data_IF_545369127881
#
_entry.id   IF_545369127881
#
_cell.length_a   1.000
_cell.length_b   1.000
_cell.length_c   1.000
_cell.angle_alpha   90.00
_cell.angle_beta   90.00
_cell.angle_gamma   90.00
#
_symmetry.space_group_name_H-M   'P 1'
#
loop_
_entity.id
_entity.type
_entity.pdbx_description
1 polymer ?
#
# COMPACT_ATOMS: atom_id res chain seq x y z
N UNK A 1 -46.21 -20.78 -74.44
CA UNK A 1 -45.70 -19.79 -73.39
C UNK A 1 -46.17 -19.90 -72.16
N UNK A 2 -44.67 -19.89 -71.79
CA UNK A 2 -45.11 -20.70 -70.11
C UNK A 2 -44.62 -19.36 -69.05
N UNK A 3 -45.30 -18.79 -68.45
CA UNK A 3 -44.98 -17.89 -67.25
C UNK A 3 -43.95 -18.21 -66.38
N UNK A 4 -42.83 -17.81 -65.88
CA UNK A 4 -42.00 -18.30 -64.54
C UNK A 4 -42.44 -16.71 -63.37
N UNK A 5 -42.73 -17.12 -62.43
CA UNK A 5 -43.12 -16.26 -61.43
C UNK A 5 -41.81 -15.98 -61.08
N UNK A 6 -41.50 -14.35 -60.60
CA UNK A 6 -40.29 -14.08 -60.01
C UNK A 6 -40.15 -14.19 -58.45
N UNK A 7 -39.51 -14.51 -57.94
CA UNK A 7 -39.87 -15.07 -56.19
C UNK A 7 -38.63 -13.59 -55.66
N UNK A 8 -39.48 -12.27 -55.20
CA UNK A 8 -39.02 -11.68 -54.68
C UNK A 8 -37.72 -11.74 -52.90
N UNK A 9 -36.90 -11.68 -53.26
CA UNK A 9 -35.76 -12.08 -51.70
C UNK A 9 -35.85 -10.87 -51.30
N UNK A 10 -36.93 -11.01 -49.87
CA UNK A 10 -36.44 -10.18 -49.06
C UNK A 10 -35.04 -10.12 -48.17
N UNK A 11 -34.44 -9.16 -48.30
CA UNK A 11 -32.94 -9.06 -47.33
C UNK A 11 -33.67 -8.46 -46.25
N UNK A 12 -33.40 -9.59 -45.18
CA UNK A 12 -33.62 -8.90 -43.65
C UNK A 12 -32.12 -8.42 -43.51
N UNK A 13 -32.08 -6.76 -43.56
CA UNK A 13 -30.94 -6.61 -42.60
C UNK A 13 -31.18 -6.40 -41.47
N UNK A 14 -30.21 -7.15 -40.75
CA UNK A 14 -30.23 -7.07 -39.05
C UNK A 14 -29.34 -6.13 -38.63
N UNK A 15 -29.81 -5.01 -38.02
CA UNK A 15 -29.66 -4.11 -37.63
C UNK A 15 -28.65 -4.63 -36.34
N UNK A 16 -27.70 -5.10 -36.23
CA UNK A 16 -26.65 -5.15 -34.80
C UNK A 16 -26.68 -3.57 -34.36
N UNK A 17 -27.58 -3.91 -33.56
CA UNK A 17 -27.33 -2.58 -32.53
C UNK A 17 -25.92 -2.46 -31.69
N UNK A 18 -24.86 -1.71 -32.04
CA UNK A 18 -23.66 -1.94 -31.12
C UNK A 18 -23.94 -0.83 -30.14
N UNK A 19 -24.32 -1.46 -28.86
CA UNK A 19 -24.35 -0.72 -27.27
C UNK A 19 -23.35 -0.22 -27.07
N UNK A 20 -23.13 0.90 -27.17
CA UNK A 20 -22.67 1.82 -26.53
C UNK A 20 -21.59 1.37 -25.67
N UNK A 21 -20.34 0.94 -25.88
CA UNK A 21 -19.17 0.57 -25.03
C UNK A 21 -19.42 2.06 -23.87
N UNK A 22 -19.73 1.60 -22.92
CA UNK A 22 -20.28 2.96 -21.75
C UNK A 22 -18.29 3.42 -21.69
N UNK A 23 -18.15 4.85 -21.75
CA UNK A 23 -16.84 5.41 -21.33
C UNK A 23 -16.13 4.92 -19.85
N UNK A 24 -15.29 4.28 -20.04
CA UNK A 24 -14.72 3.84 -18.91
C UNK A 24 -14.18 5.76 -17.92
N UNK A 25 -14.62 5.31 -16.58
CA UNK A 25 -14.52 6.45 -15.88
C UNK A 25 -12.40 6.46 -15.89
N UNK A 26 -12.62 7.79 -16.07
CA UNK A 26 -10.71 8.43 -15.87
C UNK A 26 -10.62 8.85 -14.56
N UNK A 27 -9.74 8.09 -13.46
CA UNK A 27 -9.09 7.77 -12.33
C UNK A 27 -7.36 8.26 -12.38
N UNK A 28 -7.37 8.91 -11.39
CA UNK A 28 -5.61 9.39 -11.18
C UNK A 28 -5.32 9.27 -10.17
N UNK A 29 -4.48 7.74 -9.82
CA UNK A 29 -4.13 7.54 -8.24
C UNK A 29 -2.78 7.61 -8.28
N UNK A 30 -2.55 8.13 -7.31
CA UNK A 30 -0.62 8.56 -6.90
C UNK A 30 -0.28 7.90 -5.69
N UNK A 31 0.63 7.17 -5.33
CA UNK A 31 1.72 6.69 -4.68
C UNK A 31 2.33 7.53 -4.07
N UNK A 32 2.70 7.40 -2.82
CA UNK A 32 3.94 7.99 -1.36
C UNK A 32 4.80 8.00 -2.14
N UNK A 33 5.39 6.99 -2.99
CA UNK A 33 6.60 6.88 -3.31
C UNK A 33 6.91 5.97 -4.77
N UNK A 34 8.29 6.01 -5.10
CA UNK A 34 8.46 5.22 -6.94
C UNK A 34 8.22 4.12 -6.91
N UNK A 35 7.57 3.57 -7.69
CA UNK A 35 7.09 2.49 -8.02
C UNK A 35 8.56 1.06 -7.29
N UNK A 36 7.73 0.47 -7.06
CA UNK A 36 8.15 -1.16 -5.91
C UNK A 36 6.98 -1.98 -5.14
N UNK A 37 7.43 -2.88 -5.01
CA UNK A 37 6.81 -4.41 -5.03
C UNK A 37 5.72 -4.05 -3.55
N UNK A 38 5.62 -2.83 -2.54
CA UNK A 38 5.09 -2.79 -1.86
C UNK A 38 3.43 -1.83 -2.52
N UNK A 39 3.53 -1.52 -4.09
CA UNK A 39 2.61 -0.90 -4.64
C UNK A 39 2.00 -1.84 -5.96
N UNK A 40 2.67 -3.26 -5.54
CA UNK A 40 2.56 -4.08 -6.51
C UNK A 40 1.17 -4.37 -7.14
N UNK A 41 -0.04 -4.76 -5.91
CA UNK A 41 -0.97 -4.95 -6.25
C UNK A 41 -1.81 -3.79 -7.00
N UNK A 42 -1.44 -2.85 -6.95
CA UNK A 42 -1.80 -1.59 -7.75
C UNK A 42 -1.55 -1.91 -9.71
N UNK A 43 -0.41 -1.70 -9.66
CA UNK A 43 0.63 -2.07 -10.63
C UNK A 43 -0.42 -3.33 -11.34
N UNK A 44 -0.69 -4.25 -10.98
CA UNK A 44 -1.15 -5.41 -10.66
C UNK A 44 -2.76 -5.32 -11.30
N UNK A 45 -3.37 -4.51 -10.93
CA UNK A 45 -5.21 -4.46 -10.87
C UNK A 45 -4.97 -3.62 -12.60
N UNK A 46 -3.45 -2.92 -12.78
CA UNK A 46 -3.47 -1.99 -14.03
C UNK A 46 -3.35 -3.01 -15.33
N UNK A 47 -2.23 -3.63 -14.75
CA UNK A 47 -1.88 -4.52 -15.77
C UNK A 47 -2.90 -6.35 -16.01
N UNK A 48 -3.26 -6.65 -15.27
CA UNK A 48 -4.20 -7.67 -15.39
C UNK A 48 -5.72 -7.52 -15.51
N UNK A 49 -5.71 -6.09 -15.98
CA UNK A 49 -7.06 -5.42 -16.27
C UNK A 49 -8.38 -5.69 -15.78
N UNK A 50 -7.43 -5.77 -14.10
CA UNK A 50 -8.68 -5.88 -13.21
C UNK A 50 -9.49 -4.25 -12.94
N UNK A 51 -8.71 -3.02 -12.91
CA UNK A 51 -9.37 -1.71 -13.15
C UNK A 51 -10.06 -1.65 -14.17
N UNK A 52 -9.60 -1.76 -15.69
CA UNK A 52 -10.27 -2.26 -17.03
C UNK A 52 -12.00 -2.83 -16.69
N UNK A 53 -11.75 -3.85 -16.05
CA UNK A 53 -13.23 -4.96 -16.20
C UNK A 53 -13.72 -4.02 -14.83
N UNK A 54 -13.41 -3.04 -14.33
CA UNK A 54 -14.47 -2.45 -13.28
C UNK A 54 -15.02 -1.01 -13.68
N UNK A 55 -14.83 -0.74 -15.25
CA UNK A 55 -15.27 0.36 -16.01
C UNK A 55 -14.08 1.83 -15.45
N UNK A 56 -12.93 1.04 -15.55
CA UNK A 56 -11.98 2.78 -14.80
C UNK A 56 -10.63 2.18 -16.09
N UNK A 57 -10.14 4.00 -16.06
CA UNK A 57 -9.00 4.13 -16.78
C UNK A 57 -7.93 4.40 -16.18
N UNK A 58 -7.40 3.61 -14.81
CA UNK A 58 -6.56 4.09 -13.78
C UNK A 58 -4.89 4.65 -14.79
N UNK A 59 -4.55 5.61 -14.20
CA UNK A 59 -3.15 6.21 -14.25
C UNK A 59 -2.51 6.27 -12.91
N UNK A 60 -1.46 5.44 -12.54
CA UNK A 60 -0.84 5.67 -11.54
C UNK A 60 0.36 6.78 -11.68
N UNK A 61 0.30 7.75 -11.02
CA UNK A 61 1.47 8.59 -10.22
C UNK A 61 2.31 8.41 -9.21
N UNK A 62 3.47 8.40 -9.69
CA UNK A 62 4.26 8.14 -8.65
C UNK A 62 4.73 9.46 -7.85
N UNK A 63 4.88 8.95 -6.48
CA UNK A 63 5.73 9.83 -5.67
C UNK A 63 7.00 9.81 -5.67
N UNK A 64 7.96 9.80 -4.78
CA UNK A 64 9.47 10.02 -4.58
C UNK A 64 10.04 10.84 -3.39
N UNK A 65 11.41 10.41 -2.98
CA UNK A 65 12.26 11.00 -2.15
C UNK A 65 12.19 12.78 -1.98
N UNK A 66 11.59 13.49 -3.16
CA UNK A 66 11.69 15.11 -3.25
C UNK A 66 10.13 15.34 -3.96
N UNK A 67 9.02 14.36 -4.17
CA UNK A 67 7.68 14.35 -4.39
C UNK A 67 6.86 14.02 -3.47
N UNK A 68 6.06 15.10 -3.08
CA UNK A 68 4.56 15.21 -2.29
C UNK A 68 3.52 15.42 -2.92
N UNK A 69 2.85 13.86 -2.85
CA UNK A 69 1.42 14.02 -3.48
C UNK A 69 0.43 14.54 -2.97
N UNK A 70 1.00 14.52 -1.35
CA UNK A 70 -0.16 14.39 -0.34
C UNK A 70 -1.17 15.95 -0.53
N UNK A 71 -0.90 17.13 -1.05
CA UNK A 71 -1.65 18.65 -1.55
C UNK A 71 -2.07 18.24 -2.45
N UNK A 72 -2.26 17.19 -3.94
CA UNK A 72 -3.14 17.11 -4.82
C UNK A 72 -4.16 16.66 -4.35
N UNK A 73 -4.35 15.93 -3.61
CA UNK A 73 -6.06 15.14 -3.13
C UNK A 73 -6.89 16.09 -2.63
N UNK A 74 -6.74 16.64 -1.40
CA UNK A 74 -7.70 18.02 -1.46
C UNK A 74 -8.25 18.86 -1.97
N UNK A 75 -6.80 19.23 -3.36
CA UNK A 75 -7.39 19.96 -4.18
C UNK A 75 -7.61 19.53 -5.82
N UNK A 76 -8.05 17.96 -5.51
CA UNK A 76 -8.91 17.20 -6.87
C UNK A 76 -8.11 17.42 -8.24
N UNK A 77 -6.66 17.43 -7.75
CA UNK A 77 -5.41 17.05 -8.66
C UNK A 77 -5.44 15.42 -9.20
N UNK A 78 -6.15 14.76 -7.89
CA UNK A 78 -5.60 13.12 -8.09
C UNK A 78 -7.24 12.68 -7.25
N UNK A 79 -7.62 11.54 -7.64
CA UNK A 79 -8.62 11.09 -7.00
C UNK A 79 -8.82 10.19 -5.78
N UNK A 80 -7.34 9.54 -5.86
CA UNK A 80 -7.38 8.27 -5.20
C UNK A 80 -5.52 8.80 -4.57
N UNK A 81 -5.24 8.42 -3.27
CA UNK A 81 -3.47 8.41 -2.67
C UNK A 81 -3.15 7.51 -1.87
N UNK A 82 -2.45 7.18 -2.19
CA UNK A 82 -2.13 5.84 -1.43
C UNK A 82 -1.09 6.59 -0.44
N UNK A 83 -1.60 6.63 1.34
CA UNK A 83 -0.75 7.08 1.86
C UNK A 83 -0.22 6.37 2.80
N UNK A 84 0.69 6.78 3.74
CA UNK A 84 1.74 5.55 4.16
C UNK A 84 1.20 4.56 5.78
N UNK A 85 0.65 5.89 6.22
CA UNK A 85 -0.39 5.12 7.54
C UNK A 85 -0.98 6.16 8.39
N UNK A 86 -1.86 5.79 9.33
CA UNK A 86 -3.42 6.41 10.00
C UNK A 86 -2.44 7.13 10.56
N UNK A 87 -0.94 8.03 11.03
CA UNK A 87 -0.78 9.00 11.43
C UNK A 87 -0.74 10.70 10.28
N UNK A 88 -1.21 9.84 9.35
CA UNK A 88 -0.93 10.70 8.00
C UNK A 88 -2.46 11.42 8.00
N UNK A 89 -3.55 10.10 8.14
CA UNK A 89 -4.91 10.67 8.26
C UNK A 89 -5.67 10.86 9.47
N UNK A 90 -5.19 11.11 10.12
CA UNK A 90 -4.97 11.40 11.62
C UNK A 90 -4.70 13.11 11.40
N UNK A 91 -3.75 13.58 10.88
CA UNK A 91 -3.44 14.80 10.55
C UNK A 91 -3.61 15.45 9.65
N UNK A 92 -4.35 14.40 8.86
CA UNK A 92 -5.66 15.42 7.55
C UNK A 92 -7.10 15.76 8.56
N UNK A 93 -7.19 15.08 9.37
CA UNK A 93 -8.81 15.31 10.29
C UNK A 93 -8.04 16.23 11.33
N UNK A 94 -7.03 16.36 11.52
CA UNK A 94 -6.97 17.58 12.60
C UNK A 94 -6.59 18.72 12.23
N UNK A 95 -6.16 18.85 10.73
CA UNK A 95 -6.08 19.87 10.33
C UNK A 95 -7.08 20.23 9.17
N UNK A 96 -8.71 19.57 9.26
CA UNK A 96 -9.67 19.76 8.33
C UNK A 96 -9.46 19.31 7.06
N UNK A 97 -8.65 18.53 6.49
CA UNK A 97 -8.36 18.33 5.23
C UNK A 97 -9.67 17.34 4.52
N UNK A 98 -10.34 17.60 3.68
CA UNK A 98 -11.83 16.57 3.26
C UNK A 98 -11.16 15.38 2.26
N UNK A 99 -10.43 14.79 3.32
CA UNK A 99 -10.25 13.59 2.97
C UNK A 99 -10.56 12.37 4.14
N UNK A 100 -10.36 11.29 3.62
CA UNK A 100 -11.20 9.83 4.57
C UNK A 100 -10.41 8.84 3.30
N UNK A 101 -9.76 7.80 4.50
CA UNK A 101 -9.76 6.41 4.05
C UNK A 101 -10.86 5.77 3.88
N UNK A 102 -10.61 4.66 2.83
CA UNK A 102 -11.38 3.71 2.24
C UNK A 102 -11.54 2.44 2.07
N UNK A 103 -9.79 2.15 2.09
CA UNK A 103 -9.38 0.61 2.65
C UNK A 103 -7.75 0.93 3.24
N UNK A 104 -7.91 0.23 4.29
CA UNK A 104 -6.36 -0.31 4.42
C UNK A 104 -5.66 -1.64 4.18
N UNK A 105 -4.83 -1.17 2.84
CA UNK A 105 -4.38 -2.73 2.35
C UNK A 105 -3.17 -3.41 2.86
N UNK A 106 -2.22 -2.47 4.15
CA UNK A 106 -1.75 -3.43 4.34
C UNK A 106 -1.73 -3.48 6.00
N UNK A 107 -2.12 -4.77 6.54
CA UNK A 107 -2.53 -4.73 7.76
C UNK A 107 -1.39 -4.36 9.30
N UNK A 108 -0.14 -4.84 8.61
CA UNK A 108 1.20 -4.22 9.37
C UNK A 108 2.22 -3.42 8.52
N UNK A 109 2.13 -2.21 9.32
CA UNK A 109 3.24 -0.92 9.09
C UNK A 109 4.54 -1.72 8.88
N UNK A 110 5.24 -1.71 7.87
CA UNK A 110 6.24 -2.34 7.24
C UNK A 110 7.44 -1.39 7.51
N UNK A 111 7.30 -0.36 8.64
CA UNK A 111 8.47 0.42 9.20
C UNK A 111 9.32 -1.04 10.12
N UNK A 112 10.61 -0.45 10.12
CA UNK A 112 11.42 -1.44 11.00
C UNK A 112 12.61 -0.46 11.40
N UNK A 113 13.24 -1.20 12.26
CA UNK A 113 14.74 -0.85 12.53
C UNK A 113 15.76 -1.58 12.16
N UNK A 114 17.07 -1.38 11.78
CA UNK A 114 17.38 -2.57 11.38
C UNK A 114 19.15 -2.33 11.44
N UNK A 115 19.84 -3.04 12.25
CA UNK A 115 21.01 -2.92 12.58
C UNK A 115 22.06 -3.96 11.80
N UNK A 116 23.42 -4.18 12.17
CA UNK A 116 24.89 -4.79 11.92
C UNK A 116 24.48 -6.22 12.82
N UNK A 117 24.57 -7.41 12.58
CA UNK A 117 24.76 -8.34 13.06
C UNK A 117 25.70 -8.15 14.23
N UNK A 118 25.68 -8.90 15.39
CA UNK A 118 26.79 -8.83 16.18
C UNK A 118 27.35 -7.72 17.09
N UNK A 119 26.77 -6.92 16.70
CA UNK A 119 26.73 -5.25 17.71
C UNK A 119 25.87 -5.15 18.68
N UNK A 120 25.08 -6.43 19.22
CA UNK A 120 24.37 -6.18 20.56
C UNK A 120 22.92 -5.66 20.06
N UNK A 121 22.63 -6.04 19.21
CA UNK A 121 21.35 -5.49 18.70
C UNK A 121 19.96 -6.74 18.00
N UNK A 122 20.34 -7.40 18.78
CA UNK A 122 19.99 -8.91 18.67
C UNK A 122 18.58 -8.83 19.02
N UNK A 123 17.78 -8.39 20.34
CA UNK A 123 16.58 -7.73 20.27
C UNK A 123 16.00 -6.32 19.89
N UNK A 124 14.86 -6.21 19.86
CA UNK A 124 14.36 -4.57 19.70
C UNK A 124 15.07 -3.69 20.95
N UNK A 125 14.73 -4.22 22.44
CA UNK A 125 15.22 -3.35 23.37
C UNK A 125 16.24 -3.14 23.74
N UNK A 126 17.17 -3.74 23.04
CA UNK A 126 18.87 -3.46 22.90
C UNK A 126 19.15 -2.48 21.86
N UNK A 127 18.16 -2.06 21.16
CA UNK A 127 18.53 -0.92 19.63
C UNK A 127 18.24 -0.05 20.45
N UNK A 128 17.49 0.42 21.54
CA UNK A 128 17.90 1.68 22.33
C UNK A 128 19.11 2.07 22.86
N UNK A 129 20.10 1.38 22.79
CA UNK A 129 21.71 1.52 23.45
C UNK A 129 22.58 1.92 22.31
N UNK A 130 22.00 1.92 20.39
CA UNK A 130 23.01 2.49 20.06
C UNK A 130 23.11 3.54 19.83
N UNK A 131 24.21 3.75 19.65
CA UNK A 131 25.03 5.37 19.82
C UNK A 131 24.59 6.26 18.56
N UNK A 132 23.84 5.91 17.53
CA UNK A 132 23.19 6.74 16.93
C UNK A 132 22.23 5.83 15.74
N UNK A 133 20.90 6.41 15.79
CA UNK A 133 20.09 5.91 14.91
C UNK A 133 19.78 6.90 13.64
N UNK A 134 19.45 6.09 12.52
CA UNK A 134 19.40 7.02 10.94
C UNK A 134 17.83 7.02 11.22
N UNK A 135 17.60 8.21 10.70
CA UNK A 135 15.87 8.52 10.69
C UNK A 135 15.24 9.63 9.90
N UNK A 136 14.76 9.34 9.06
CA UNK A 136 14.01 10.58 7.86
C UNK A 136 13.56 11.24 8.61
N UNK A 137 13.67 12.46 7.85
CA UNK A 137 12.73 13.65 8.73
C UNK A 137 11.82 13.56 9.04
N UNK A 138 10.49 13.22 8.30
CA UNK A 138 9.12 12.78 8.41
C UNK A 138 8.32 12.39 9.97
N UNK A 139 9.64 10.43 9.84
CA UNK A 139 9.77 10.01 10.70
C UNK A 139 10.01 10.46 12.19
N UNK A 140 10.87 11.64 12.33
CA UNK A 140 11.13 12.58 13.46
C UNK A 140 9.79 12.83 14.28
N UNK A 141 8.80 13.20 13.68
CA UNK A 141 7.63 13.66 14.11
C UNK A 141 6.53 12.45 14.54
N UNK A 142 6.77 11.73 14.04
CA UNK A 142 5.69 10.39 13.98
C UNK A 142 6.20 9.34 14.84
N UNK A 143 6.53 8.39 14.26
CA UNK A 143 6.88 6.82 14.80
C UNK A 143 8.41 7.21 16.10
N UNK A 144 9.10 8.03 15.52
CA UNK A 144 10.09 8.14 16.40
C UNK A 144 10.17 8.90 17.84
N UNK A 145 8.57 9.74 18.20
CA UNK A 145 7.91 10.35 19.10
C UNK A 145 7.66 8.49 20.10
N UNK A 146 7.11 8.35 19.11
CA UNK A 146 6.28 6.85 19.81
C UNK A 146 7.18 6.16 20.83
N UNK A 147 8.47 5.65 19.89
CA UNK A 147 9.89 5.12 20.05
C UNK A 147 10.25 5.75 21.42
N UNK A 148 10.26 7.08 21.32
CA UNK A 148 10.77 7.46 22.61
C UNK A 148 10.04 7.33 24.01
N UNK A 149 8.72 7.88 23.65
CA UNK A 149 8.27 7.88 24.85
C UNK A 149 7.82 6.22 25.18
N UNK A 150 7.38 5.48 24.06
CA UNK A 150 7.02 3.53 24.69
C UNK A 150 8.42 2.64 25.01
N UNK A 151 9.66 3.19 24.69
CA UNK A 151 10.67 2.15 24.57
C UNK A 151 12.31 2.88 24.79
N UNK A 152 11.93 4.25 25.15
CA UNK A 152 13.34 4.79 26.14
C UNK A 152 14.27 5.38 25.17
N UNK A 153 13.98 5.94 23.52
CA UNK A 153 15.14 5.67 22.91
C UNK A 153 15.38 7.36 22.70
N UNK A 154 16.19 7.79 22.61
CA UNK A 154 16.55 9.63 22.96
C UNK A 154 16.94 10.34 21.75
N UNK A 155 16.90 11.63 21.36
CA UNK A 155 16.65 12.93 20.48
C UNK A 155 18.57 12.78 20.42
N UNK A 156 19.27 12.60 20.99
CA UNK A 156 20.76 12.69 20.86
C UNK A 156 21.59 11.82 20.07
N UNK A 157 20.58 10.61 19.94
CA UNK A 157 20.65 9.43 19.20
C UNK A 157 20.61 9.47 17.36
N UNK A 158 19.90 10.76 17.21
CA UNK A 158 18.75 11.01 15.99
C UNK A 158 20.22 11.64 14.94
N UNK A 159 20.06 10.89 13.93
CA UNK A 159 20.92 11.27 12.36
C UNK A 159 19.96 11.14 11.40
N UNK A 160 20.50 12.08 10.46
CA UNK A 160 19.74 12.25 9.53
C UNK A 160 19.54 11.45 8.71
N UNK A 161 18.80 10.23 8.09
CA UNK A 161 18.21 8.88 7.29
C UNK A 161 17.76 10.15 5.69
N UNK A 162 19.16 9.99 4.81
CA UNK A 162 18.44 10.91 3.48
C UNK A 162 18.34 9.59 2.13
N UNK A 163 17.76 8.49 2.52
CA UNK A 163 17.15 7.44 1.88
C UNK A 163 18.67 6.52 0.86
N UNK A 164 19.63 6.87 1.46
CA UNK A 164 21.13 5.98 1.28
C UNK A 164 21.36 4.97 2.02
N UNK A 165 21.92 3.79 2.18
CA UNK A 165 22.62 3.17 3.11
C UNK A 165 24.03 2.82 3.44
N UNK A 166 24.62 4.37 2.76
CA UNK A 166 26.35 4.44 2.67
C UNK A 166 26.75 5.11 3.99
N UNK A 167 25.94 5.87 5.11
CA UNK A 167 26.46 6.05 6.56
C UNK A 167 25.50 5.03 7.47
N UNK A 168 25.18 4.06 6.98
CA UNK A 168 24.46 2.65 7.44
C UNK A 168 26.04 1.60 7.50
N UNK A 169 26.34 1.29 5.94
CA UNK A 169 27.20 0.31 6.01
C UNK A 169 28.30 0.88 6.24
N UNK A 170 28.80 2.13 6.77
CA UNK A 170 30.42 2.63 6.86
C UNK A 170 30.10 2.63 8.46
N UNK A 171 29.35 2.41 9.56
CA UNK A 171 29.46 2.15 10.74
C UNK A 171 28.46 1.25 11.29
N UNK A 172 29.19 -0.04 11.89
CA UNK A 172 28.31 -1.02 12.15
C UNK A 172 27.94 -1.04 13.34
N UNK A 173 27.87 0.09 13.94
CA UNK A 173 26.91 0.17 15.38
C UNK A 173 26.10 1.42 15.15
N UNK A 174 24.99 1.69 13.88
CA UNK A 174 24.38 2.42 13.57
C UNK A 174 22.93 1.49 13.37
N UNK A 175 21.96 2.15 14.28
CA UNK A 175 20.52 1.48 13.87
C UNK A 175 20.24 2.48 12.09
N UNK A 176 18.83 2.01 11.41
CA UNK A 176 18.37 2.59 10.31
C UNK A 176 17.09 2.15 10.45
N UNK A 177 16.42 3.43 10.40
CA UNK A 177 14.64 3.07 9.65
C UNK A 177 14.90 2.41 8.36
N UNK A 178 14.17 1.47 8.29
CA UNK A 178 13.62 1.04 6.93
C UNK A 178 12.14 0.54 6.64
N UNK A 179 11.88 -0.13 5.46
CA UNK A 179 10.86 -1.20 5.13
C UNK A 179 11.64 -2.15 5.44
N UNK A 180 10.73 -3.06 6.38
CA UNK A 180 11.30 -4.58 6.47
C UNK A 180 11.07 -5.36 5.12
N UNK A 181 10.32 -4.78 3.72
CA UNK A 181 10.70 -5.54 2.88
C UNK A 181 11.76 -5.10 1.93
N UNK A 182 12.23 -4.17 2.02
CA UNK A 182 12.89 -3.32 0.92
C UNK A 182 14.20 -3.42 1.83
N UNK A 183 14.49 -2.33 2.26
CA UNK A 183 15.95 -1.93 2.86
C UNK A 183 16.99 -3.11 3.36
N UNK A 184 16.10 -4.19 4.16
CA UNK A 184 17.02 -5.26 4.22
C UNK A 184 17.47 -5.94 2.75
N UNK A 185 16.76 -6.32 1.90
CA UNK A 185 17.29 -6.55 0.96
C UNK A 185 18.25 -5.80 -0.14
N UNK A 186 18.25 -5.07 -0.08
CA UNK A 186 19.09 -3.57 -0.34
C UNK A 186 20.62 -3.65 0.54
N UNK A 187 20.37 -4.11 2.06
CA UNK A 187 21.49 -4.18 2.25
C UNK A 187 22.24 -5.58 2.46
N UNK A 188 21.62 -6.43 1.75
CA UNK A 188 22.00 -7.91 1.94
C UNK A 188 22.87 -7.62 0.19
N UNK A 189 22.47 -6.94 -0.60
CA UNK A 189 22.97 -6.62 -1.48
C UNK A 189 24.14 -5.80 -2.07
N UNK A 190 24.47 -4.47 -1.16
CA UNK A 190 25.14 -3.68 -1.06
C UNK A 190 26.36 -3.85 0.21
N UNK A 191 26.21 -4.04 1.10
CA UNK A 191 26.60 -4.78 2.42
C UNK A 191 27.20 -6.21 1.98
N UNK A 192 26.41 -6.89 1.57
CA UNK A 192 26.60 -8.20 1.51
C UNK A 192 26.76 -9.42 3.04
N UNK A 193 26.09 -8.76 3.45
CA UNK A 193 25.59 -9.12 5.20
C UNK A 193 24.10 -9.59 5.40
N UNK A 194 23.51 -10.26 6.15
CA UNK A 194 21.66 -10.10 6.54
C UNK A 194 21.88 -9.45 7.77
N UNK A 195 21.11 -8.29 7.74
CA UNK A 195 20.98 -7.54 8.73
C UNK A 195 19.90 -7.59 9.79
N UNK A 196 20.10 -7.16 11.09
CA UNK A 196 19.20 -7.75 12.12
C UNK A 196 18.31 -6.71 11.73
N UNK A 197 16.54 -7.15 11.68
CA UNK A 197 15.93 -6.55 11.62
C UNK A 197 14.30 -6.51 12.50
N UNK A 198 14.01 -5.54 12.96
CA UNK A 198 12.94 -5.50 13.82
C UNK A 198 11.70 -4.66 13.56
N UNK A 199 10.69 -5.25 12.96
CA UNK A 199 9.28 -4.93 12.74
C UNK A 199 8.74 -3.83 13.55
N UNK A 200 8.41 -2.53 13.65
CA UNK A 200 7.89 -1.74 14.65
C UNK A 200 6.11 -2.31 14.60
N UNK A 201 5.59 -2.86 14.32
CA UNK A 201 4.18 -3.52 14.59
C UNK A 201 4.38 -4.44 15.21
N UNK A 202 5.63 -5.57 15.18
CA UNK A 202 5.87 -6.22 16.33
C UNK A 202 5.82 -6.09 17.70
N UNK A 203 6.10 -4.40 17.77
CA UNK A 203 6.80 -4.22 18.84
C UNK A 203 5.57 -3.00 19.80
N UNK A 204 4.37 -3.09 19.27
CA UNK A 204 3.33 -2.74 19.39
C UNK A 204 3.06 -0.93 18.40
N UNK A 205 3.69 -0.61 17.32
CA UNK A 205 3.42 0.00 16.36
C UNK A 205 2.16 -0.39 15.94
N UNK A 206 1.40 -0.68 16.09
CA UNK A 206 -0.32 -1.28 15.32
C UNK A 206 -0.90 -0.63 14.18
N UNK A 207 -0.23 0.47 13.73
CA UNK A 207 -1.09 0.95 12.71
C UNK A 207 -1.22 0.18 11.85
N UNK A 208 -2.73 0.76 11.02
CA UNK A 208 -2.79 0.41 9.17
C UNK A 208 -1.48 1.43 8.65
N UNK A 209 -0.96 0.13 7.36
CA UNK A 209 -0.45 1.15 6.45
C UNK A 209 -0.71 0.91 4.75
N UNK A 210 -0.22 1.63 4.25
CA UNK A 210 -0.47 1.63 2.49
C UNK A 210 -1.81 2.03 2.55
N UNK A 211 -2.58 2.63 2.82
CA UNK A 211 -3.89 3.15 3.29
C UNK A 211 -4.54 3.73 1.46
N UNK A 212 -5.76 3.46 1.12
CA UNK A 212 -6.60 4.34 0.03
C UNK A 212 -7.29 5.28 0.57
N UNK A 213 -6.84 6.46 0.39
CA UNK A 213 -7.10 7.87 1.06
C UNK A 213 -7.82 8.32 -0.62
N UNK A 214 -8.98 9.16 -0.22
CA UNK A 214 -9.66 9.63 -1.22
C UNK A 214 -10.45 11.19 -1.19
N UNK A 215 -10.86 11.89 -1.30
CA UNK A 215 -11.55 13.27 -0.85
C UNK A 215 -12.99 12.78 -0.86
N UNK A 216 -13.53 13.33 0.40
CA UNK A 216 -14.98 13.06 1.07
C UNK A 216 -16.15 13.22 0.16
N UNK A 217 -15.86 14.49 -0.38
CA UNK A 217 -16.80 14.18 -1.76
C UNK A 217 -17.13 13.47 -3.10
N UNK A 218 -15.93 13.15 -3.24
CA UNK A 218 -15.86 11.96 -3.79
C UNK A 218 -16.72 10.59 -3.57
N UNK A 219 -16.47 10.29 -2.36
CA UNK A 219 -17.37 9.49 -1.23
C UNK A 219 -18.89 9.65 -1.30
N UNK A 220 -19.03 10.65 -1.10
CA UNK A 220 -20.55 11.50 -1.14
C UNK A 220 -21.35 11.63 -2.37
N UNK A 221 -20.57 12.10 -3.63
CA UNK A 221 -21.22 11.81 -5.41
C UNK A 221 -21.03 10.59 -6.04
N UNK A 222 -20.13 10.03 -5.84
CA UNK A 222 -19.49 8.91 -6.54
C UNK A 222 -19.22 7.74 -5.83
N UNK A 223 -19.78 7.09 -4.76
CA UNK A 223 -19.69 6.23 -3.91
C UNK A 223 -19.14 4.51 -5.22
N UNK A 224 -20.47 4.82 -5.71
CA UNK A 224 -19.94 3.67 -7.35
C UNK A 224 -18.47 3.37 -7.69
N UNK A 225 -17.91 4.63 -7.13
CA UNK A 225 -16.71 4.72 -7.99
C UNK A 225 -15.77 4.73 -7.51
N UNK A 226 -15.88 5.27 -6.02
CA UNK A 226 -14.94 4.47 -5.17
C UNK A 226 -14.91 3.13 -4.52
N UNK A 227 -16.15 2.35 -5.14
CA UNK A 227 -15.95 1.18 -4.66
C UNK A 227 -15.41 0.50 -5.55
N UNK A 228 -16.47 0.80 -7.13
CA UNK A 228 -15.27 -0.29 -8.31
C UNK A 228 -13.47 -0.21 -8.22
N UNK A 229 -13.10 1.31 -7.66
CA UNK A 229 -12.10 1.77 -7.56
C UNK A 229 -11.03 0.25 -6.58
N UNK A 230 -11.65 0.10 -5.37
CA UNK A 230 -11.17 -0.13 -3.69
C UNK A 230 -11.60 -1.51 -4.44
N UNK A 231 -13.04 -2.26 -5.26
CA UNK A 231 -12.74 -3.53 -5.35
C UNK A 231 -11.56 -4.40 -6.21
N UNK A 232 -11.40 -3.66 -6.97
CA UNK A 232 -10.60 -3.87 -8.12
C UNK A 232 -8.79 -3.58 -7.62
N UNK A 233 -8.91 -3.01 -6.53
CA UNK A 233 -7.36 -2.93 -6.60
C UNK A 233 -6.79 -3.72 -4.91
N UNK A 234 -8.00 -4.98 -4.68
CA UNK A 234 -7.86 -5.46 -3.49
C UNK A 234 -7.80 -7.11 -4.59
N UNK A 235 -8.62 -7.12 -5.69
CA UNK A 235 -8.36 -7.69 -6.95
C UNK A 235 -6.87 -8.25 -6.92
N UNK A 236 -6.78 -6.79 -7.24
CA UNK A 236 -4.87 -6.37 -7.98
C UNK A 236 -4.07 -7.36 -7.02
N UNK A 237 -4.92 -7.12 -5.53
CA UNK A 237 -3.80 -7.56 -4.44
C UNK A 237 -3.78 -8.97 -4.48
N UNK A 238 -4.72 -9.70 -4.26
CA UNK A 238 -4.95 -10.95 -4.53
C UNK A 238 -3.72 -11.14 -5.37
N UNK A 239 -4.28 -11.29 -6.45
CA UNK A 239 -3.09 -11.63 -7.72
C UNK A 239 -1.78 -11.34 -7.65
N UNK A 240 -1.44 -10.31 -7.54
CA UNK A 240 -0.17 -10.22 -7.38
C UNK A 240 0.69 -11.05 -5.73
N UNK A 241 0.06 -11.14 -4.94
CA UNK A 241 0.53 -12.33 -3.99
C UNK A 241 0.07 -13.41 -4.25
N UNK A 242 -0.63 -14.12 -4.90
CA UNK A 242 -0.90 -15.11 -5.00
C UNK A 242 -1.30 -16.00 -6.71
N UNK A 243 -0.74 -15.11 -7.34
CA UNK A 243 -1.01 -15.48 -8.92
C UNK A 243 -0.05 -14.79 -9.46
N UNK A 244 0.28 -15.18 -11.07
CA UNK A 244 0.96 -14.61 -12.01
C UNK A 244 1.61 -12.96 -11.83
N UNK A 245 2.60 -12.26 -11.49
CA UNK A 245 2.70 -10.68 -11.25
C UNK A 245 4.01 -10.47 -12.64
N UNK A 246 4.31 -11.19 -13.42
CA UNK A 246 5.01 -10.69 -13.93
C UNK A 246 5.01 -9.83 -15.46
N UNK A 247 3.62 -9.34 -15.90
CA UNK A 247 3.10 -8.07 -16.21
C UNK A 247 3.28 -6.99 -15.40
N UNK A 248 2.67 -7.26 -13.75
CA UNK A 248 3.23 -6.32 -13.01
C UNK A 248 4.53 -5.49 -13.15
N UNK A 249 5.41 -6.68 -12.49
CA UNK A 249 6.43 -6.20 -12.61
C UNK A 249 7.54 -5.47 -13.75
N UNK A 250 7.16 -6.41 -14.70
CA UNK A 250 7.40 -5.45 -16.10
C UNK A 250 7.32 -4.02 -16.21
N UNK A 251 5.64 -3.35 -15.44
CA UNK A 251 5.51 -2.09 -15.58
C UNK A 251 6.29 -1.23 -14.16
N UNK A 252 6.34 -2.16 -13.01
CA UNK A 252 7.19 -1.43 -11.96
C UNK A 252 8.56 -1.37 -12.67
N UNK A 253 9.29 -1.94 -13.12
CA UNK A 253 10.74 -1.72 -13.95
C UNK A 253 10.91 -0.92 -14.83
N UNK A 254 9.70 -1.10 -16.04
CA UNK A 254 9.26 0.15 -16.49
C UNK A 254 9.49 1.85 -16.05
N UNK A 255 8.78 1.90 -14.95
CA UNK A 255 8.21 3.02 -13.68
C UNK A 255 9.46 3.24 -12.94
N UNK A 256 10.30 2.52 -12.76
CA UNK A 256 11.35 2.71 -11.59
C UNK A 256 12.80 1.68 -11.94
N UNK A 257 13.57 2.48 -13.24
CA UNK A 257 14.83 1.16 -13.68
C UNK A 257 15.61 0.87 -12.34
N UNK A 258 15.92 1.67 -10.99
CA UNK A 258 16.53 0.99 -10.24
C UNK A 258 15.85 -0.22 -9.42
N UNK A 259 14.96 -0.80 -9.77
CA UNK A 259 14.35 -2.02 -9.68
C UNK A 259 15.22 -2.75 -9.90
N UNK A 260 15.59 -4.44 -9.46
CA UNK A 260 15.61 -5.48 -9.86
C UNK A 260 14.56 -6.57 -10.03
N UNK A 261 14.22 -7.48 -10.69
CA UNK A 261 13.23 -8.78 -10.49
C UNK A 261 13.20 -9.36 -9.19
N UNK A 262 14.68 -9.66 -8.95
CA UNK A 262 14.78 -10.22 -7.69
C UNK A 262 14.44 -9.46 -6.49
N UNK A 263 15.04 -8.22 -6.41
CA UNK A 263 14.01 -7.53 -5.33
C UNK A 263 13.11 -7.35 -5.45
N UNK A 264 11.86 -7.34 -6.23
CA UNK A 264 10.77 -7.35 -5.99
C UNK A 264 10.31 -8.98 -5.62
N UNK A 265 10.60 -9.72 -5.95
CA UNK A 265 10.22 -11.44 -5.83
C UNK A 265 10.48 -11.57 -4.62
N UNK A 266 11.77 -11.15 -3.44
CA UNK A 266 12.45 -11.02 -2.34
C UNK A 266 11.15 -10.55 -1.54
N UNK A 267 11.17 -8.77 -1.63
CA UNK A 267 9.85 -8.30 -1.47
C UNK A 267 8.45 -8.93 -1.44
N UNK A 268 8.17 -9.25 -2.06
CA UNK A 268 6.88 -10.33 -2.22
C UNK A 268 7.01 -11.63 -1.51
N UNK A 269 7.76 -12.61 -1.37
CA UNK A 269 8.24 -13.00 -0.21
C UNK A 269 8.03 -12.98 1.29
N UNK A 270 9.25 -11.72 1.50
CA UNK A 270 8.71 -10.49 2.74
C UNK A 270 7.69 -10.44 3.10
N UNK A 271 6.63 -9.57 2.18
CA UNK A 271 5.46 -9.56 2.41
C UNK A 271 4.46 -10.53 2.88
N UNK A 272 4.91 -11.59 2.31
CA UNK A 272 3.96 -13.07 2.53
C UNK A 272 4.53 -13.44 3.99
N UNK A 273 5.67 -13.80 4.30
CA UNK A 273 6.57 -14.30 5.45
C UNK A 273 5.93 -13.30 6.91
N UNK A 274 5.93 -11.60 6.65
CA UNK A 274 5.82 -10.99 7.70
C UNK A 274 4.44 -10.70 8.04
N UNK A 275 3.76 -11.26 7.26
CA UNK A 275 2.04 -10.53 7.10
C UNK A 275 1.62 -9.35 7.04
N UNK A 276 2.19 -8.75 6.67
CA UNK A 276 2.06 -7.28 6.11
C UNK A 276 0.72 -6.76 5.26
N UNK A 277 0.57 -7.65 4.18
CA UNK A 277 -0.82 -7.45 3.40
C UNK A 277 -2.21 -8.50 3.93
N UNK A 278 -1.73 -9.69 4.16
CA UNK A 278 -2.89 -10.76 4.39
C UNK A 278 -2.36 -11.59 5.73
N UNK A 279 -3.11 -10.80 6.88
CA UNK A 279 -2.87 -11.37 7.94
C UNK A 279 -4.04 -10.31 9.02
N UNK A 280 -3.83 -10.99 10.13
CA UNK A 280 -5.49 -10.98 11.32
C UNK A 280 -6.56 -10.21 10.44
N UNK A 281 -7.48 -8.99 10.38
CA UNK A 281 -8.62 -8.95 9.99
C UNK A 281 -8.93 -9.46 8.51
N UNK A 282 -7.56 -9.19 7.51
CA UNK A 282 -7.95 -9.25 5.87
C UNK A 282 -8.20 -11.19 6.03
N UNK A 283 -7.33 -11.87 6.58
CA UNK A 283 -7.73 -13.09 6.65
C UNK A 283 -9.38 -13.45 6.97
N UNK A 284 -10.52 -12.87 7.36
CA UNK A 284 -11.86 -13.37 7.23
C UNK A 284 -12.72 -12.43 6.30
N UNK A 285 -11.86 -11.01 6.48
CA UNK A 285 -12.63 -9.98 5.87
C UNK A 285 -12.36 -9.65 4.20
N UNK A 286 -11.01 -10.00 4.14
CA UNK A 286 -10.50 -9.46 2.84
C UNK A 286 -9.48 -8.49 3.08
N UNK A 287 -8.86 -8.77 1.43
CA UNK A 287 -7.40 -7.27 1.63
C UNK A 287 -8.39 -6.01 1.97
N UNK A 288 -7.47 -4.76 2.51
CA UNK A 288 -8.35 -3.60 2.58
C UNK A 288 -9.21 -3.28 3.89
N UNK A 289 -9.15 -4.42 4.85
CA UNK A 289 -10.07 -4.35 5.96
C UNK A 289 -9.60 -3.43 7.05
N UNK A 290 -10.35 -2.81 7.59
CA UNK A 290 -10.29 -2.29 9.05
C UNK A 290 -11.21 -2.16 9.86
N UNK A 291 -11.01 -1.80 10.96
CA UNK A 291 -11.72 -1.98 11.87
C UNK A 291 -11.95 -0.69 12.53
N UNK A 292 -12.95 0.08 13.23
CA UNK A 292 -12.88 1.16 14.32
C UNK A 292 -12.22 1.15 15.54
N UNK A 293 -12.14 -0.02 15.55
CA UNK A 293 -11.73 -0.59 17.23
C UNK A 293 -9.66 -0.18 17.12
N UNK A 294 -9.39 -0.46 15.95
CA UNK A 294 -8.08 -0.68 15.69
C UNK A 294 -7.50 0.85 15.76
N UNK A 295 -8.45 1.48 15.19
CA UNK A 295 -8.35 2.99 14.47
C UNK A 295 -7.72 3.22 15.91
N UNK A 296 -8.87 3.62 16.45
CA UNK A 296 -9.37 3.76 18.41
C UNK A 296 -8.09 3.84 18.90
N UNK A 297 -7.58 2.55 18.74
CA UNK A 297 -6.44 1.71 20.11
C UNK A 297 -5.48 2.90 19.46
N UNK A 298 -4.74 2.87 18.08
CA UNK A 298 -4.04 2.93 17.76
C UNK A 298 -3.39 4.57 18.09
N UNK A 299 -4.70 5.66 17.64
CA UNK A 299 -5.19 6.74 18.19
C UNK A 299 -4.75 6.93 19.76
N UNK A 300 -5.14 5.74 20.55
CA UNK A 300 -5.37 6.15 22.07
C UNK A 300 -3.64 5.97 22.54
N UNK A 301 -2.74 5.16 21.83
CA UNK A 301 -1.25 5.43 22.00
C UNK A 301 -0.01 5.96 21.36
N UNK A 302 -0.94 6.90 20.55
CA UNK A 302 -0.62 8.11 20.04
C UNK A 302 -0.89 9.33 20.74
N UNK A 303 -1.92 9.24 21.47
CA UNK A 303 -2.24 10.56 22.53
C UNK A 303 -1.50 10.17 23.76
N UNK A 304 -1.37 9.14 23.79
CA UNK A 304 -0.16 8.38 25.21
C UNK A 304 1.00 8.58 25.14
N UNK A 305 1.95 8.60 23.42
CA UNK A 305 2.74 8.82 23.40
C UNK A 305 3.38 10.72 23.22
N UNK A 306 1.73 11.55 23.52
CA UNK A 306 2.36 12.96 23.33
C UNK A 306 2.29 13.31 21.89
N UNK A 307 1.32 13.07 20.58
CA UNK A 307 1.69 13.11 19.43
C UNK A 307 0.51 13.96 18.99
N UNK A 308 -0.67 13.76 19.70
CA UNK A 308 -2.00 14.34 19.71
C UNK A 308 -2.66 14.51 21.18
N UNK A 309 -3.06 15.31 21.05
CA UNK A 309 -4.37 15.41 22.47
C UNK A 309 -5.34 15.42 22.04
N UNK A 310 -6.25 15.02 23.42
CA UNK A 310 -8.05 14.88 23.72
C UNK A 310 -8.61 15.93 22.57
N UNK A 311 -9.17 15.00 21.56
CA UNK A 311 -10.00 16.01 20.85
C UNK A 311 -9.87 17.09 19.62
N UNK A 312 -8.55 16.68 19.37
CA UNK A 312 -7.66 16.77 18.11
C UNK A 312 -7.72 16.43 16.61
N UNK A 313 -8.39 14.88 17.02
CA UNK A 313 -8.67 13.96 16.00
C UNK A 313 -10.29 13.77 16.12
N UNK A 314 -11.40 13.60 15.63
CA UNK A 314 -12.51 13.13 15.19
C UNK A 314 -12.26 12.05 14.73
N UNK A 315 -12.21 10.70 15.15
CA UNK A 315 -11.93 9.56 15.02
C UNK A 315 -13.06 9.04 13.78
N UNK A 316 -13.99 9.39 13.97
CA UNK A 316 -15.30 9.44 12.68
C UNK A 316 -15.10 9.95 11.81
N UNK A 317 -14.24 10.82 11.16
CA UNK A 317 -13.97 11.20 9.78
C UNK A 317 -12.91 10.67 9.17
N UNK A 318 -12.13 9.65 10.33
CA UNK A 318 -10.30 9.10 9.58
C UNK A 318 -11.08 8.04 8.41
N UNK A 319 -11.92 7.02 8.65
CA UNK A 319 -11.82 5.96 7.51
C UNK A 319 -13.81 6.07 7.52
N UNK A 320 -13.92 5.45 6.16
CA UNK A 320 -14.98 5.02 5.67
C UNK A 320 -15.22 3.11 5.63
N UNK A 321 -15.68 2.79 6.48
CA UNK A 321 -16.09 1.35 6.40
C UNK A 321 -16.51 0.17 5.35
N UNK A 322 -17.81 1.16 4.96
CA UNK A 322 -18.49 0.57 3.77
C UNK A 322 -17.93 -0.16 2.25
N UNK A 323 -16.89 0.41 2.12
CA UNK A 323 -16.06 0.41 0.94
C UNK A 323 -15.26 -1.27 0.92
N UNK A 324 -14.84 -1.91 2.24
CA UNK A 324 -14.43 -2.66 2.63
C UNK A 324 -14.78 -3.58 3.65
N UNK A 325 -14.48 -5.20 4.36
CA UNK A 325 -14.52 -5.64 4.94
C UNK A 325 -16.05 -6.61 4.42
N UNK A 326 -16.11 -6.54 2.87
CA UNK A 326 -16.81 -7.40 2.54
C UNK A 326 -16.38 -9.37 1.83
N UNK A 327 -15.45 -9.48 1.97
CA UNK A 327 -15.22 -10.35 1.59
C UNK A 327 -14.61 -10.52 -0.01
N UNK A 328 -14.03 -9.74 -0.47
CA UNK A 328 -13.90 -9.51 -1.83
C UNK A 328 -12.63 -10.00 -2.02
N UNK A 329 -12.46 -10.70 -2.68
CA UNK A 329 -11.15 -11.30 -3.53
C UNK A 329 -10.66 -12.92 -2.53
N UNK A 330 -11.47 -13.31 -1.59
CA UNK A 330 -11.44 -14.40 -0.91
C UNK A 330 -11.44 -15.57 -1.44
N UNK A 331 -12.42 -15.67 -2.09
CA UNK A 331 -13.01 -16.93 -3.11
C UNK A 331 -11.73 -16.99 -4.26
N UNK A 332 -11.03 -15.86 -5.04
CA UNK A 332 -10.22 -15.92 -6.13
C UNK A 332 -8.36 -16.51 -4.91
N UNK A 333 -8.82 -15.85 -3.83
CA UNK A 333 -7.12 -16.39 -3.11
C UNK A 333 -7.16 -17.42 -2.87
N UNK A 334 -8.12 -18.12 -2.20
CA UNK A 334 -8.71 -19.49 -1.88
C UNK A 334 -8.18 -20.69 -3.40
N UNK A 335 -8.89 -20.06 -4.89
CA UNK A 335 -8.78 -21.12 -6.39
C UNK A 335 -7.25 -20.46 -6.51
N UNK A 336 -6.76 -19.28 -6.19
CA UNK A 336 -5.28 -19.40 -6.62
C UNK A 336 -4.30 -20.60 -5.81
N UNK A 337 -4.69 -20.57 -4.49
CA UNK A 337 -3.75 -21.26 -3.51
C UNK A 337 -3.83 -23.02 -3.66
N UNK A 338 -4.98 -22.99 -3.89
CA UNK A 338 -5.63 -24.50 -4.13
C UNK A 338 -5.17 -25.04 -6.11
N UNK A 339 -4.52 -23.53 -6.88
CA UNK A 339 -3.91 -24.28 -7.77
C UNK A 339 -2.67 -25.01 -7.73
N UNK A 340 -2.11 -26.05 -8.61
CA UNK A 340 -0.92 -27.17 -8.57
C UNK A 340 0.10 -25.85 -9.24
N UNK A 341 1.67 -25.79 -8.73
CA UNK A 341 2.75 -24.94 -8.93
C UNK A 341 2.77 -24.78 -10.20
N UNK A 342 2.20 -25.81 -11.19
CA UNK A 342 2.80 -25.76 -12.70
C UNK A 342 1.69 -25.09 -13.20
N UNK A 343 0.67 -25.14 -13.00
CA UNK A 343 -0.23 -23.91 -13.20
C UNK A 343 -0.12 -22.34 -13.45
N UNK A 344 0.38 -21.67 -12.38
CA UNK A 344 0.43 -20.71 -11.93
C UNK A 344 2.01 -20.10 -12.81
N UNK A 345 2.36 -20.65 -13.37
CA UNK A 345 3.45 -19.95 -14.54
C UNK A 345 3.17 -19.72 -15.64
N UNK A 346 1.79 -20.15 -16.13
CA UNK A 346 1.49 -19.61 -17.66
C UNK A 346 0.68 -18.40 -17.66
#
# INVERSE_FOLDING_TARGET
MKHIPLRSFALALGLAAALPAAAQDKVVFATNWKAQAAHGGFYQALADGSYRRAGLEVSIRQGGPQVNNRPLLPAGKIDFLMTGNLLHSFDNVKNRLPTVVVAAIFQKDPQALIAHPGQGYESFAQMKAAPLVLVAKDAQFTWWQWLKVTHGFRDAQLRPYNYTLGPFLANPKAVQQGYAVAEPIYVENQGKFRPVVHLLADHGFSTYSTLIETRTELVEKRPELVQRFVDASIVGWVNYLYGDRKAANALMLRDNPELSEDEIERSVALMKALGIVDSGESLAKGIGAMSPERIRDFHAQMLKAGLYKAGEVELAKVAEFGFVNRGVGLDLKHALQAAPAADRRK
#
